data_IF_706330687652
#
_entry.id   IF_706330687652
#
_cell.length_a   1.000
_cell.length_b   1.000
_cell.length_c   1.000
_cell.angle_alpha   90.00
_cell.angle_beta   90.00
_cell.angle_gamma   90.00
#
_symmetry.space_group_name_H-M   'P 1'
#
loop_
_entity.id
_entity.type
_entity.pdbx_description
1 polymer ?
#
# COMPACT_ATOMS: atom_id res chain seq x y z
N UNK A 1 -1.43 -35.29 5.20
CA UNK A 1 -1.87 -34.42 5.29
C UNK A 1 -1.08 -33.31 6.35
N UNK A 2 0.23 -32.92 5.65
CA UNK A 2 0.74 -32.02 6.48
C UNK A 2 0.56 -31.17 7.42
N UNK A 3 0.77 -30.27 8.18
CA UNK A 3 0.22 -29.03 8.91
C UNK A 3 0.08 -27.82 8.25
N UNK A 4 1.02 -27.99 7.73
CA UNK A 4 1.39 -26.48 5.94
C UNK A 4 0.16 -27.17 5.00
N UNK A 5 -0.30 -27.78 4.65
CA UNK A 5 -1.52 -28.33 3.56
C UNK A 5 -2.66 -27.59 4.51
N UNK A 6 -2.92 -27.79 5.49
CA UNK A 6 -3.89 -27.61 6.51
C UNK A 6 -3.86 -25.44 6.62
N UNK A 7 -3.07 -25.26 6.83
CA UNK A 7 -2.68 -23.53 6.93
C UNK A 7 -2.94 -23.14 5.32
N UNK A 8 -2.45 -23.71 4.65
CA UNK A 8 -2.56 -23.08 2.79
C UNK A 8 -3.92 -22.88 2.25
N UNK A 9 -4.85 -24.24 3.11
CA UNK A 9 -6.07 -24.24 2.35
C UNK A 9 -6.91 -23.59 3.32
N UNK A 10 -6.58 -23.41 4.37
CA UNK A 10 -7.30 -22.02 5.74
C UNK A 10 -7.05 -20.88 4.79
N UNK A 11 -5.88 -20.32 4.40
CA UNK A 11 -5.61 -18.63 4.10
C UNK A 11 -6.39 -18.92 2.66
N UNK A 12 -6.47 -19.90 1.53
CA UNK A 12 -7.19 -19.97 0.30
C UNK A 12 -8.50 -19.74 0.43
N UNK A 13 -9.51 -20.26 1.78
CA UNK A 13 -10.59 -20.28 1.73
C UNK A 13 -10.96 -18.52 2.01
N UNK A 14 -10.07 -18.34 3.41
CA UNK A 14 -10.03 -16.49 3.72
C UNK A 14 -9.84 -15.47 2.49
N UNK A 15 -8.74 -15.94 1.26
CA UNK A 15 -8.77 -14.81 0.46
C UNK A 15 -9.91 -15.12 -0.51
N UNK A 16 -10.15 -16.27 -0.69
CA UNK A 16 -12.10 -16.54 -1.06
C UNK A 16 -13.14 -15.66 -1.45
N UNK A 17 -13.07 -16.04 0.36
CA UNK A 17 -14.11 -14.94 1.24
C UNK A 17 -14.26 -13.45 0.90
N UNK A 18 -12.61 -13.26 1.60
CA UNK A 18 -12.90 -11.46 0.92
C UNK A 18 -13.30 -11.04 -0.55
N UNK A 19 -12.63 -11.91 -1.43
CA UNK A 19 -12.90 -11.70 -2.86
C UNK A 19 -14.25 -11.53 -3.09
N UNK A 20 -14.94 -12.57 -2.49
CA UNK A 20 -16.71 -12.46 -2.45
C UNK A 20 -17.15 -11.28 -2.08
N UNK A 21 -16.42 -10.90 -0.95
CA UNK A 21 -16.91 -9.88 0.10
C UNK A 21 -16.78 -8.52 -1.18
N UNK A 22 -15.70 -8.32 -1.76
CA UNK A 22 -15.06 -7.31 -2.41
C UNK A 22 -16.27 -7.18 -3.42
N UNK A 23 -16.68 -7.86 -4.21
CA UNK A 23 -17.73 -8.38 -5.17
C UNK A 23 -19.04 -7.79 -5.21
N UNK A 24 -19.31 -7.84 -3.54
CA UNK A 24 -20.84 -7.62 -2.78
C UNK A 24 -20.35 -6.06 -2.46
N UNK A 25 -19.03 -5.25 -2.55
CA UNK A 25 -19.09 -4.23 -1.86
C UNK A 25 -18.89 -3.62 -0.53
N UNK A 26 -18.87 -5.10 0.57
CA UNK A 26 -18.43 -5.24 1.88
C UNK A 26 -16.99 -4.85 2.26
N UNK A 27 -16.33 -3.82 1.74
CA UNK A 27 -14.96 -3.97 1.44
C UNK A 27 -13.97 -3.78 3.18
N UNK A 28 -15.11 -3.50 4.03
CA UNK A 28 -14.97 -3.55 5.98
C UNK A 28 -14.38 -4.84 5.77
N UNK A 29 -15.30 -5.58 5.85
CA UNK A 29 -15.52 -7.22 5.40
C UNK A 29 -14.18 -7.60 5.49
N UNK A 30 -14.03 -7.32 4.51
CA UNK A 30 -12.97 -8.14 3.35
C UNK A 30 -11.53 -7.55 4.21
N UNK A 31 -11.75 -6.44 4.45
CA UNK A 31 -10.34 -5.57 5.13
C UNK A 31 -9.98 -6.38 6.53
N UNK A 32 -10.97 -6.87 7.31
CA UNK A 32 -10.89 -7.41 8.75
C UNK A 32 -10.47 -9.60 8.28
N UNK A 33 -10.81 -9.72 7.29
CA UNK A 33 -10.23 -11.14 6.79
C UNK A 33 -8.67 -11.14 6.69
N UNK A 34 -8.57 -9.98 5.45
CA UNK A 34 -7.16 -9.91 5.24
C UNK A 34 -6.08 -9.59 6.42
N UNK A 35 -6.70 -8.52 7.81
CA UNK A 35 -5.99 -8.39 9.23
C UNK A 35 -5.76 -9.33 9.51
N UNK A 36 -6.77 -10.02 9.38
CA UNK A 36 -6.99 -11.69 10.35
C UNK A 36 -6.03 -12.47 9.97
N UNK A 37 -5.95 -13.13 8.25
CA UNK A 37 -4.65 -13.32 7.84
C UNK A 37 -3.25 -13.34 8.02
N UNK A 38 -2.90 -11.72 8.02
CA UNK A 38 -1.83 -11.34 8.85
C UNK A 38 -1.46 -11.68 10.31
N UNK A 39 -2.39 -11.45 10.90
CA UNK A 39 -2.59 -11.86 12.78
C UNK A 39 -2.22 -13.51 12.46
N UNK A 40 -2.69 -14.15 11.73
CA UNK A 40 -2.45 -15.79 11.91
C UNK A 40 -1.33 -16.01 11.45
N UNK A 41 -0.81 -15.37 9.98
CA UNK A 41 0.68 -15.81 9.53
C UNK A 41 1.36 -15.07 10.43
N UNK A 42 1.02 -14.04 11.46
CA UNK A 42 2.70 -13.96 12.53
C UNK A 42 2.58 -14.95 13.48
N UNK A 43 1.26 -15.65 13.72
CA UNK A 43 1.67 -16.52 14.66
C UNK A 43 2.22 -18.19 14.53
N UNK A 44 1.63 -18.62 13.24
CA UNK A 44 2.75 -19.75 12.57
C UNK A 44 3.64 -19.37 11.46
N UNK A 45 4.27 -17.87 11.68
CA UNK A 45 5.37 -17.36 11.02
C UNK A 45 5.70 -17.72 9.96
N UNK A 46 4.47 -17.84 8.79
CA UNK A 46 4.08 -17.73 7.70
C UNK A 46 4.15 -16.19 6.40
N UNK A 47 5.06 -16.17 5.99
CA UNK A 47 5.31 -14.50 5.55
C UNK A 47 4.79 -14.80 4.26
N UNK A 48 4.54 -15.40 3.52
CA UNK A 48 4.02 -15.64 2.26
C UNK A 48 2.55 -15.43 2.35
N UNK A 49 1.41 -15.89 2.94
CA UNK A 49 0.08 -15.47 3.34
C UNK A 49 -0.14 -14.05 3.77
N UNK A 50 1.33 -13.63 4.27
CA UNK A 50 1.16 -12.42 5.12
C UNK A 50 1.15 -11.46 4.17
N UNK A 51 2.64 -11.41 3.22
CA UNK A 51 2.67 -10.77 1.77
C UNK A 51 1.33 -10.50 1.07
N UNK A 52 0.89 -11.70 0.79
CA UNK A 52 0.01 -11.76 -0.22
C UNK A 52 -1.15 -10.86 0.28
N UNK A 53 -1.52 -10.83 1.76
CA UNK A 53 -2.50 -10.34 2.78
C UNK A 53 -2.19 -8.69 1.91
N UNK A 54 -0.86 -8.48 2.54
CA UNK A 54 -0.77 -6.91 2.41
C UNK A 54 -0.95 -6.66 0.90
N UNK A 55 -0.66 -7.50 -0.49
CA UNK A 55 -1.32 -7.28 -1.76
C UNK A 55 -2.61 -6.87 -2.14
N UNK A 56 -3.54 -7.74 -1.33
CA UNK A 56 -4.85 -7.57 -1.60
C UNK A 56 -5.36 -6.26 -0.63
N UNK A 57 -4.98 -5.49 0.04
CA UNK A 57 -4.93 -4.84 1.25
C UNK A 57 -4.60 -2.88 -0.11
N UNK A 58 -3.50 -3.84 -0.56
CA UNK A 58 -3.16 -2.64 -1.44
C UNK A 58 -4.21 -2.50 -2.02
N UNK A 59 -4.83 -3.47 -3.05
CA UNK A 59 -5.64 -2.78 -3.99
C UNK A 59 -6.49 -2.52 -3.46
N UNK A 60 -7.47 -3.32 -2.37
CA UNK A 60 -8.53 -3.04 -1.61
C UNK A 60 -8.39 -1.40 -1.06
N UNK A 61 -7.46 -0.99 -0.68
CA UNK A 61 -7.09 0.52 -0.31
C UNK A 61 -7.37 1.17 -1.77
N UNK A 62 -6.90 1.25 -2.83
CA UNK A 62 -6.88 1.74 -3.79
C UNK A 62 -8.36 1.91 -4.69
N UNK A 63 -8.93 0.85 -4.43
CA UNK A 63 -10.51 0.80 -4.79
C UNK A 63 -11.45 1.95 -4.08
N UNK A 64 -11.36 1.51 -2.49
CA UNK A 64 -11.47 2.66 -1.85
C UNK A 64 -11.04 4.16 -1.36
N UNK A 65 -10.11 4.62 -2.47
CA UNK A 65 -9.25 5.90 -2.85
C UNK A 65 -8.72 5.90 -1.70
N UNK A 66 -8.18 5.19 -0.63
CA UNK A 66 -7.24 5.36 0.51
C UNK A 66 -6.01 4.87 0.35
N UNK A 67 -5.55 6.25 -0.58
CA UNK A 67 -4.19 6.00 -1.24
C UNK A 67 -3.19 6.03 -0.48
N UNK A 68 -2.89 6.63 0.91
CA UNK A 68 -2.02 6.58 1.77
C UNK A 68 -1.74 5.13 2.40
N UNK A 69 -2.70 4.46 2.55
CA UNK A 69 -3.14 3.21 3.60
C UNK A 69 -2.70 2.06 2.47
N UNK A 70 -2.82 2.30 1.19
CA UNK A 70 -2.57 1.41 0.17
C UNK A 70 -0.98 1.69 -0.11
N UNK A 71 -0.65 2.87 0.14
CA UNK A 71 1.29 2.57 0.07
C UNK A 71 2.54 1.98 1.64
N UNK A 72 0.86 1.99 2.30
CA UNK A 72 1.58 1.22 3.83
C UNK A 72 1.99 -0.31 3.80
N UNK A 73 0.62 -0.63 2.68
CA UNK A 73 -0.08 -1.95 2.68
C UNK A 73 1.27 -2.51 1.55
N UNK A 74 1.65 -1.82 0.10
CA UNK A 74 2.47 -1.85 -0.81
C UNK A 74 3.76 -2.32 -0.19
N UNK A 75 4.58 -1.32 1.15
CA UNK A 75 5.30 -1.12 1.49
C UNK A 75 5.26 -2.66 2.44
N UNK A 76 4.56 -2.83 3.40
CA UNK A 76 4.48 -3.88 3.97
C UNK A 76 4.93 -5.08 3.25
N UNK A 77 3.74 -5.41 1.96
CA UNK A 77 3.98 -6.67 0.88
C UNK A 77 5.28 -7.22 0.56
N UNK A 78 6.19 -5.25 0.26
CA UNK A 78 7.47 -5.49 -0.25
C UNK A 78 8.53 -6.01 0.92
N UNK A 79 8.47 -5.63 2.30
CA UNK A 79 9.35 -6.23 3.33
C UNK A 79 8.88 -8.05 3.59
N UNK A 80 7.63 -8.31 3.37
CA UNK A 80 7.52 -9.71 3.46
C UNK A 80 7.61 -10.73 2.12
N UNK A 81 8.64 -9.66 0.76
CA UNK A 81 9.09 -10.71 -0.28
C UNK A 81 10.38 -11.29 0.31
N UNK A 82 10.28 -12.49 -0.15
CA UNK A 82 11.58 -13.64 -0.11
C UNK A 82 12.03 -13.58 -1.09
N UNK A 83 12.17 -13.20 -2.35
CA UNK A 83 12.97 -12.97 -3.25
C UNK A 83 12.82 -11.71 -4.20
N UNK A 84 13.74 -12.08 -5.14
CA UNK A 84 13.90 -10.88 -6.46
C UNK A 84 12.56 -10.09 -7.23
N UNK A 85 11.97 -11.50 -7.51
CA UNK A 85 10.98 -11.26 -8.12
C UNK A 85 9.61 -10.87 -7.47
N UNK A 86 9.39 -11.39 -6.25
CA UNK A 86 8.53 -10.90 -5.37
C UNK A 86 8.63 -9.11 -5.12
N UNK A 87 10.16 -8.71 -4.64
CA UNK A 87 10.65 -7.49 -4.62
C UNK A 87 9.88 -7.30 -5.63
N UNK A 88 10.45 -6.57 -7.06
CA UNK A 88 10.33 -5.90 -7.87
C UNK A 88 8.39 -6.09 -8.30
N UNK A 89 7.96 -6.89 -8.07
CA UNK A 89 5.79 -6.49 -7.87
C UNK A 89 5.65 -5.64 -6.90
N UNK A 90 6.33 -6.26 -5.62
CA UNK A 90 6.36 -4.99 -4.85
C UNK A 90 6.68 -3.57 -4.96
N UNK A 91 7.73 -3.10 -5.50
CA UNK A 91 8.20 -2.18 -5.97
C UNK A 91 7.31 -1.30 -7.14
N UNK A 92 6.93 -2.46 -7.75
CA UNK A 92 5.81 -1.60 -9.23
C UNK A 92 4.45 -1.79 -8.20
N UNK A 93 4.31 -2.04 -7.24
CA UNK A 93 2.96 -1.40 -6.26
C UNK A 93 3.29 0.17 -5.91
N UNK A 94 4.52 -0.25 -5.25
CA UNK A 94 4.86 1.24 -4.22
C UNK A 94 5.05 2.19 -5.38
N UNK A 95 5.52 2.03 -6.72
CA UNK A 95 5.88 2.97 -7.98
C UNK A 95 4.14 3.68 -8.25
N UNK A 96 3.29 2.69 -8.45
CA UNK A 96 2.15 3.04 -9.08
C UNK A 96 0.91 3.84 -8.30
N UNK A 97 1.40 3.44 -6.85
CA UNK A 97 0.50 4.25 -5.91
C UNK A 97 1.02 5.66 -5.43
N UNK A 98 2.34 5.71 -5.52
CA UNK A 98 2.89 6.92 -5.14
C UNK A 98 3.20 7.62 -6.18
N UNK A 99 2.92 7.39 -7.96
CA UNK A 99 2.11 8.10 -8.80
C UNK A 99 0.87 8.83 -8.54
N UNK A 100 0.07 7.77 -8.18
CA UNK A 100 -1.38 8.52 -7.94
C UNK A 100 -0.89 9.42 -7.05
N UNK A 101 -0.22 9.15 -5.65
CA UNK A 101 -0.09 9.90 -4.68
C UNK A 101 0.46 11.42 -5.09
N UNK A 102 1.37 11.39 -5.95
CA UNK A 102 2.12 11.94 -6.49
C UNK A 102 0.80 13.85 -7.15
N UNK A 103 0.47 12.73 -8.04
CA UNK A 103 -0.66 13.51 -8.88
C UNK A 103 -1.71 14.59 -7.61
N UNK A 104 -2.07 13.66 -6.55
CA UNK A 104 -2.92 14.24 -5.42
C UNK A 104 -1.85 15.12 -4.79
N UNK A 105 -1.20 15.19 -4.47
CA UNK A 105 -0.24 15.75 -4.05
C UNK A 105 -0.23 17.46 -4.81
N UNK A 106 -0.30 17.44 -6.08
CA UNK A 106 -0.24 18.45 -7.16
C UNK A 106 -1.47 19.11 -7.29
N UNK A 107 -2.67 18.13 -7.23
CA UNK A 107 -3.51 18.91 -6.93
C UNK A 107 -4.07 19.80 -5.92
N UNK A 108 -3.99 19.05 -4.18
CA UNK A 108 -3.62 19.79 -3.52
C UNK A 108 -2.69 21.61 -3.22
N UNK A 109 -1.74 21.05 -4.34
CA UNK A 109 -0.73 22.35 -4.04
C UNK A 109 -1.73 23.37 -5.07
N UNK A 110 -2.80 23.14 -5.76
CA UNK A 110 -3.42 23.61 -6.83
C UNK A 110 -4.10 24.70 -6.31
N UNK A 111 -5.22 23.66 -5.39
CA UNK A 111 -6.34 24.30 -4.31
C UNK A 111 -5.89 25.12 -2.95
N UNK A 112 -4.09 25.21 -2.78
CA UNK A 112 -3.61 26.01 -1.18
C UNK A 112 -3.69 24.86 -0.68
N UNK A 113 -4.00 23.75 -0.39
CA UNK A 113 -3.43 22.70 0.48
C UNK A 113 -2.37 22.56 0.41
N UNK A 114 -1.45 23.54 0.68
CA UNK A 114 -0.05 23.08 1.12
C UNK A 114 0.59 22.13 1.99
N UNK A 115 -0.03 21.61 3.38
CA UNK A 115 0.47 21.35 4.30
C UNK A 115 0.40 19.67 3.66
N UNK A 116 -1.02 19.77 3.64
CA UNK A 116 -1.10 18.35 2.88
C UNK A 116 -0.89 18.00 1.68
N UNK A 117 -0.30 19.06 0.55
CA UNK A 117 0.75 18.40 -0.63
C UNK A 117 2.10 18.33 0.19
N UNK A 118 2.40 18.99 0.62
CA UNK A 118 3.83 19.33 1.46
C UNK A 118 4.11 17.41 2.27
N UNK A 119 2.73 16.97 2.78
CA UNK A 119 3.09 15.75 3.38
C UNK A 119 2.81 14.55 2.34
N UNK A 120 2.04 14.59 1.43
CA UNK A 120 2.11 13.92 0.56
C UNK A 120 3.76 13.57 -0.38
N UNK A 121 4.48 14.79 -0.63
CA UNK A 121 5.25 14.62 -1.16
C UNK A 121 6.86 13.90 -0.08
N UNK A 122 6.68 14.42 1.11
CA UNK A 122 7.80 13.63 1.56
C UNK A 122 7.20 12.27 1.89
N UNK A 123 6.20 11.65 1.86
CA UNK A 123 5.53 10.34 1.84
C UNK A 123 6.13 9.49 0.84
N UNK A 124 5.84 10.04 -0.12
CA UNK A 124 6.38 9.27 -1.77
C UNK A 124 7.92 9.70 -2.09
N UNK A 125 8.76 10.85 -1.80
CA UNK A 125 10.14 10.60 -1.85
C UNK A 125 10.61 10.01 -1.89
N UNK A 126 10.77 8.42 -1.31
CA UNK A 126 11.92 7.58 -1.25
C UNK A 126 11.61 6.69 -2.04
N UNK A 127 10.49 6.91 -3.15
CA UNK A 127 9.60 5.53 -3.94
C UNK A 127 9.52 6.22 -5.48
N UNK A 128 10.23 7.72 -5.43
CA UNK A 128 10.19 8.49 -6.72
C UNK A 128 11.48 8.06 -7.97
N UNK A 129 11.77 7.96 -8.72
CA UNK A 129 12.83 8.07 -9.63
C UNK A 129 13.94 9.38 -9.32
N UNK A 130 14.88 9.26 -9.37
CA UNK A 130 16.04 10.50 -9.11
C UNK A 130 15.28 11.99 -9.54
N UNK A 131 14.96 11.67 -11.26
CA UNK A 131 14.53 12.91 -11.66
C UNK A 131 13.44 13.24 -11.05
N UNK A 132 12.36 12.46 -10.54
CA UNK A 132 10.93 13.07 -10.19
C UNK A 132 11.59 13.55 -8.47
N UNK A 133 12.52 12.79 -7.82
CA UNK A 133 12.83 13.48 -6.59
C UNK A 133 13.47 14.67 -6.50
N UNK A 134 14.29 15.07 -7.59
CA UNK A 134 14.77 16.47 -8.07
C UNK A 134 13.70 17.27 -7.89
N UNK A 135 12.88 17.13 -8.50
CA UNK A 135 11.18 17.75 -8.76
C UNK A 135 10.91 18.31 -7.21
N UNK A 136 10.40 17.28 -7.25
CA UNK A 136 9.57 17.14 -5.63
C UNK A 136 10.41 17.60 -4.36
N UNK A 137 11.50 17.78 -4.29
CA UNK A 137 12.58 18.27 -3.74
C UNK A 137 12.18 19.99 -3.75
N UNK A 138 12.06 20.27 -4.75
CA UNK A 138 12.19 21.93 -4.81
C UNK A 138 10.71 21.98 -4.95
N UNK A 139 9.82 21.33 -4.77
CA UNK A 139 8.59 21.61 -4.73
C UNK A 139 8.01 21.80 -3.32
N UNK A 140 8.35 20.65 -2.22
CA UNK A 140 9.15 20.81 -1.17
C UNK A 140 9.63 22.05 -0.33
N UNK A 141 10.11 22.37 -0.92
CA UNK A 141 11.41 23.18 -0.48
C UNK A 141 10.61 25.27 -0.42
N UNK A 142 9.63 25.09 -1.94
CA UNK A 142 8.65 25.92 -2.37
C UNK A 142 7.44 26.53 -1.15
N UNK A 143 6.85 24.99 -1.04
CA UNK A 143 5.56 24.49 0.40
C UNK A 143 5.84 24.96 0.97
N UNK A 144 7.16 24.94 1.89
CA UNK A 144 7.76 24.72 3.21
C UNK A 144 8.20 26.27 3.59
N UNK A 145 8.28 27.20 2.84
CA UNK A 145 8.01 28.47 2.79
C UNK A 145 6.64 29.55 2.93
N UNK A 146 5.57 29.10 1.89
CA UNK A 146 4.08 29.50 1.85
C UNK A 146 3.68 28.49 3.71
N UNK A 147 4.04 27.37 4.24
CA UNK A 147 3.48 27.56 5.30
C UNK A 147 4.06 28.08 6.70
N UNK A 148 5.20 28.68 6.07
CA UNK A 148 5.67 29.56 7.56
C UNK A 148 5.35 31.21 7.11
N UNK A 149 4.75 31.24 6.61
CA UNK A 149 4.01 33.14 6.22
C UNK A 149 2.55 32.65 7.02
#
# INVERSE_FOLDING_TARGET
MEWSDIIVAKYKEMFNMAYVLIEQEKYEAAECIYNEVITLSDLVQYQESKRMAYICLTNLMVLQKRMNDALICAINARNFSVDMEQIKQADELIKSVSLTLLKQGIEFERVGKYVEAYHLFQLIYPYLSSKRQEVVKQEMAMLAKHIAE
#
